data_IF_648359642637
#
_entry.id   IF_648359642637
#
_cell.length_a   1.000
_cell.length_b   1.000
_cell.length_c   1.000
_cell.angle_alpha   90.00
_cell.angle_beta   90.00
_cell.angle_gamma   90.00
#
_symmetry.space_group_name_H-M   'P 1'
#
loop_
_entity.id
_entity.type
_entity.pdbx_description
1 polymer ?
#
# COMPACT_ATOMS: atom_id res chain seq x y z
N UNK A 1 -18.91 31.50 -1.73
CA UNK A 1 -17.88 30.52 -1.60
C UNK A 1 -17.69 30.17 0.18
N UNK A 2 -17.93 28.96 0.88
CA UNK A 2 -17.48 28.80 2.53
C UNK A 2 -16.27 28.12 2.36
N UNK A 3 -15.52 29.11 3.22
CA UNK A 3 -14.09 28.80 3.34
C UNK A 3 -14.05 27.14 3.71
N UNK A 4 -13.92 26.26 3.18
CA UNK A 4 -13.42 24.98 3.71
C UNK A 4 -12.71 24.75 4.71
N UNK A 5 -12.87 24.54 5.74
CA UNK A 5 -12.35 24.92 6.78
C UNK A 5 -11.46 23.06 6.75
N UNK A 6 -10.26 23.08 6.15
CA UNK A 6 -9.56 21.69 6.02
C UNK A 6 -9.56 21.15 7.93
N UNK A 7 -10.55 20.78 8.71
CA UNK A 7 -10.79 20.05 10.01
C UNK A 7 -9.86 18.80 9.61
N UNK A 8 -9.05 18.42 9.73
CA UNK A 8 -8.16 17.15 10.55
C UNK A 8 -9.04 16.18 10.79
N UNK A 9 -9.86 14.75 10.66
CA UNK A 9 -10.61 13.90 10.88
C UNK A 9 -9.58 13.47 12.38
N UNK A 10 -8.79 13.37 12.87
CA UNK A 10 -7.84 12.66 13.43
C UNK A 10 -7.63 13.44 14.74
N UNK A 11 -7.84 13.16 15.72
CA UNK A 11 -7.72 13.28 17.32
C UNK A 11 -5.86 13.65 17.26
N UNK A 12 -6.39 14.49 18.28
CA UNK A 12 -4.36 15.24 18.87
C UNK A 12 -4.02 13.40 18.74
N UNK A 13 -4.10 12.41 19.58
CA UNK A 13 -3.27 11.77 19.97
C UNK A 13 -2.79 10.81 18.51
N UNK A 14 -3.58 10.70 18.05
CA UNK A 14 -3.08 9.97 16.51
C UNK A 14 -2.70 10.98 15.61
N UNK A 15 -2.63 11.79 15.79
CA UNK A 15 -1.83 12.91 15.04
C UNK A 15 -0.41 13.21 15.64
N UNK A 16 -0.28 12.78 16.63
CA UNK A 16 0.87 13.09 17.16
C UNK A 16 1.65 11.59 17.12
N UNK A 17 0.71 10.09 17.16
CA UNK A 17 1.27 8.82 16.69
C UNK A 17 1.74 9.05 15.38
N UNK A 18 1.39 9.66 14.19
CA UNK A 18 1.69 10.15 12.91
C UNK A 18 3.12 10.56 12.98
N UNK A 19 3.04 11.32 13.65
CA UNK A 19 4.42 12.57 13.69
C UNK A 19 5.51 11.12 13.96
N UNK A 20 4.94 11.10 15.71
CA UNK A 20 6.38 9.57 15.41
C UNK A 20 6.42 9.38 14.87
N UNK A 21 5.86 8.21 14.25
CA UNK A 21 6.18 6.94 13.39
C UNK A 21 7.08 7.92 11.77
N UNK A 22 6.27 9.11 11.65
CA UNK A 22 7.20 9.92 10.42
C UNK A 22 8.35 9.79 10.59
N UNK A 23 8.76 10.32 12.07
CA UNK A 23 10.02 10.92 12.02
C UNK A 23 11.15 9.78 12.64
N UNK A 24 10.46 8.24 13.14
CA UNK A 24 11.12 7.68 13.52
C UNK A 24 12.02 6.89 12.19
N UNK A 25 11.16 6.62 11.26
CA UNK A 25 11.15 6.24 9.90
C UNK A 25 11.94 7.11 9.21
N UNK A 26 11.80 8.24 9.08
CA UNK A 26 12.75 8.69 8.54
C UNK A 26 14.36 9.32 9.05
N UNK A 27 14.20 9.36 10.26
CA UNK A 27 15.36 9.65 10.61
C UNK A 27 16.06 7.85 10.94
N UNK A 28 15.58 6.78 11.62
CA UNK A 28 16.22 5.59 12.39
C UNK A 28 15.72 4.75 10.84
N UNK A 29 14.85 4.62 9.68
CA UNK A 29 14.55 3.32 8.84
C UNK A 29 15.03 4.01 7.52
N UNK A 30 15.30 5.19 7.14
CA UNK A 30 15.44 5.80 5.65
C UNK A 30 16.84 5.49 5.29
N UNK A 31 17.90 5.13 6.37
CA UNK A 31 19.22 5.17 6.27
C UNK A 31 19.87 3.91 5.51
N UNK A 32 18.82 3.19 6.67
CA UNK A 32 19.84 1.52 6.82
C UNK A 32 19.75 0.97 5.58
N UNK A 33 20.95 0.37 5.60
CA UNK A 33 21.18 -0.23 4.40
C UNK A 33 20.61 -1.77 3.89
N UNK A 34 20.39 -2.11 3.05
CA UNK A 34 19.65 -3.93 2.79
C UNK A 34 19.46 -4.93 4.04
N UNK A 35 20.99 -5.00 4.37
CA UNK A 35 20.80 -6.22 5.73
C UNK A 35 20.12 -6.01 7.17
N UNK A 36 20.09 -4.58 7.38
CA UNK A 36 19.07 -3.94 8.36
C UNK A 36 17.66 -4.18 8.52
N UNK A 37 17.06 -5.13 7.42
CA UNK A 37 15.82 -5.41 7.19
C UNK A 37 14.88 -5.60 8.64
N UNK A 38 15.65 -6.32 9.73
CA UNK A 38 14.97 -7.23 11.06
C UNK A 38 14.70 -5.92 11.70
N UNK A 39 15.73 -4.76 11.60
CA UNK A 39 15.71 -3.74 12.07
C UNK A 39 14.31 -2.76 11.63
N UNK A 40 14.01 -2.38 10.43
CA UNK A 40 13.10 -2.08 10.06
C UNK A 40 11.32 -2.89 10.23
N UNK A 41 11.54 -4.06 10.58
CA UNK A 41 10.71 -5.37 10.91
C UNK A 41 9.70 -4.67 11.90
N UNK A 42 11.27 -4.76 13.00
CA UNK A 42 10.50 -4.44 14.19
C UNK A 42 10.13 -2.92 14.24
N UNK A 43 10.92 -2.09 13.84
CA UNK A 43 10.09 -0.41 13.97
C UNK A 43 8.73 -0.74 13.39
N UNK A 44 8.25 -1.35 12.30
CA UNK A 44 6.89 -1.19 11.88
C UNK A 44 6.14 -2.14 12.74
N UNK A 45 6.54 -3.28 12.93
CA UNK A 45 5.83 -3.74 14.44
C UNK A 45 5.68 -2.99 15.88
N UNK A 46 6.43 -2.12 16.43
CA UNK A 46 6.26 -1.15 17.52
C UNK A 46 4.79 -0.44 17.10
N UNK A 47 4.84 0.07 15.93
CA UNK A 47 4.10 0.87 15.48
C UNK A 47 2.72 0.20 14.93
N UNK A 48 2.49 -1.06 15.29
CA UNK A 48 1.29 -1.31 15.51
C UNK A 48 0.75 -2.59 13.83
N UNK A 49 2.19 -2.55 12.91
CA UNK A 49 2.18 -3.29 11.69
C UNK A 49 2.06 -5.01 12.48
N UNK A 50 1.11 -5.61 11.43
CA UNK A 50 1.56 -7.23 11.61
C UNK A 50 1.73 -7.44 10.20
N UNK A 51 2.93 -8.34 10.83
CA UNK A 51 4.50 -8.80 9.36
C UNK A 51 4.52 -9.74 10.43
N UNK A 52 4.79 -11.16 9.10
CA UNK A 52 4.92 -12.35 9.32
C UNK A 52 6.41 -12.69 8.93
N UNK A 53 6.74 -13.68 8.89
CA UNK A 53 8.46 -14.52 8.22
C UNK A 53 9.08 -13.56 7.39
N UNK A 54 10.09 -13.83 7.17
CA UNK A 54 10.64 -13.23 5.96
C UNK A 54 10.31 -12.45 4.51
N UNK A 55 9.70 -11.73 5.64
CA UNK A 55 9.42 -10.18 4.91
C UNK A 55 10.31 -9.01 4.88
N UNK A 56 10.87 -8.83 3.01
CA UNK A 56 11.41 -7.46 3.09
C UNK A 56 10.53 -6.18 2.57
N UNK A 57 11.65 -5.00 3.11
CA UNK A 57 10.71 -4.09 3.20
C UNK A 57 12.08 -3.05 3.20
N UNK A 58 11.57 -3.01 1.65
CA UNK A 58 12.66 -1.31 1.12
C UNK A 58 12.39 0.21 2.07
N UNK A 59 14.20 0.00 2.56
CA UNK A 59 13.81 1.34 3.30
C UNK A 59 13.71 2.84 2.87
N UNK A 60 13.55 2.81 1.67
CA UNK A 60 12.76 3.83 0.96
C UNK A 60 11.20 3.79 1.23
N UNK A 61 10.77 2.46 1.19
CA UNK A 61 8.90 2.36 1.11
C UNK A 61 8.62 3.40 2.08
N UNK A 62 7.29 3.75 1.82
CA UNK A 62 6.79 4.20 2.26
C UNK A 62 5.24 4.02 2.46
N UNK A 63 5.17 4.20 4.32
CA UNK A 63 3.82 3.92 4.71
C UNK A 63 3.46 4.88 5.55
N UNK A 64 2.18 5.05 5.62
CA UNK A 64 1.26 6.52 5.54
C UNK A 64 0.89 5.90 7.33
N UNK A 65 0.38 4.43 7.36
CA UNK A 65 -0.50 4.26 8.92
C UNK A 65 0.25 2.82 8.98
N UNK A 66 1.11 2.70 9.60
CA UNK A 66 1.61 1.57 10.21
C UNK A 66 0.82 0.54 10.44
N UNK A 67 -0.41 0.99 11.76
CA UNK A 67 -1.03 0.23 12.26
C UNK A 67 -2.46 -0.64 11.27
N UNK A 68 -2.39 0.18 10.20
CA UNK A 68 -3.51 -0.76 9.30
C UNK A 68 -2.74 -1.24 7.87
N UNK A 69 -1.23 -2.11 8.46
CA UNK A 69 -0.62 -2.57 7.56
C UNK A 69 -0.28 -3.94 7.91
N UNK A 70 -1.21 -5.24 7.31
CA UNK A 70 -0.48 -6.32 7.28
C UNK A 70 -0.07 -7.11 6.16
N UNK A 71 1.37 -7.56 6.41
CA UNK A 71 2.46 -8.44 5.42
C UNK A 71 1.96 -10.03 5.81
N UNK A 72 2.07 -10.74 4.91
CA UNK A 72 1.98 -12.02 5.06
C UNK A 72 3.44 -12.47 5.38
N UNK A 73 3.71 -13.78 4.96
CA UNK A 73 5.62 -14.71 5.31
C UNK A 73 5.54 -14.17 3.59
N UNK A 74 7.20 -13.97 3.63
CA UNK A 74 7.47 -13.81 2.12
C UNK A 74 7.21 -12.83 1.28
N UNK A 75 6.41 -11.61 1.84
CA UNK A 75 6.07 -10.62 1.32
C UNK A 75 7.17 -9.61 0.96
N UNK A 76 6.95 -8.79 -0.52
CA UNK A 76 8.39 -8.51 -1.06
C UNK A 76 7.75 -6.68 -0.94
N UNK A 77 7.93 -5.52 -0.10
CA UNK A 77 7.80 -4.08 -0.55
C UNK A 77 9.07 -3.63 -1.46
N UNK A 78 8.94 -3.28 -2.50
CA UNK A 78 10.13 -2.91 -3.32
C UNK A 78 10.60 -1.73 -3.03
N UNK A 79 11.61 -0.71 -3.65
CA UNK A 79 11.97 0.79 -3.46
C UNK A 79 10.83 1.74 -3.53
N UNK A 80 10.88 2.90 -2.73
CA UNK A 80 9.63 3.71 -3.05
C UNK A 80 8.48 3.23 -2.90
N UNK A 81 8.16 1.83 -2.79
CA UNK A 81 6.43 1.44 -2.87
C UNK A 81 6.43 2.25 -1.88
N UNK A 82 4.59 2.58 -2.33
CA UNK A 82 4.07 3.91 -1.58
C UNK A 82 2.63 3.09 -1.02
N UNK A 83 2.34 2.94 0.49
CA UNK A 83 1.15 2.25 0.76
C UNK A 83 0.51 3.18 1.88
N UNK A 84 -0.59 4.31 0.63
CA UNK A 84 -1.29 5.05 1.31
C UNK A 84 -2.72 4.26 1.79
N UNK A 85 -2.50 3.91 3.06
CA UNK A 85 -3.24 3.07 4.01
C UNK A 85 -3.68 3.86 4.97
N UNK A 86 -4.63 4.45 4.61
CA UNK A 86 -5.85 5.28 5.14
C UNK A 86 -6.40 3.94 6.44
N UNK A 87 -7.57 3.70 5.30
CA UNK A 87 -7.92 1.49 5.13
C UNK A 87 -6.88 0.70 5.72
N UNK A 88 -7.05 -0.22 6.02
CA UNK A 88 -6.16 -1.71 5.87
C UNK A 88 -5.63 -1.92 4.79
N UNK A 89 -4.41 -2.27 4.50
CA UNK A 89 -3.79 -2.62 3.60
C UNK A 89 -3.27 -4.31 3.96
N UNK A 90 -4.26 -5.64 3.01
CA UNK A 90 -3.68 -6.72 3.80
C UNK A 90 -2.33 -7.20 2.42
N UNK A 91 -1.56 -7.78 2.42
CA UNK A 91 -0.73 -7.91 1.45
C UNK A 91 -0.63 -9.15 2.40
N UNK A 92 -1.01 -10.54 1.16
CA UNK A 92 -0.79 -11.85 1.46
C UNK A 92 0.57 -13.02 1.25
N UNK A 93 0.60 -13.99 2.20
CA UNK A 93 2.09 -14.69 1.74
C UNK A 93 2.43 -14.30 0.43
N UNK A 94 4.03 -14.48 -0.01
CA UNK A 94 4.40 -14.60 -1.19
C UNK A 94 4.28 -13.16 -2.37
N UNK A 95 3.24 -12.54 -2.20
CA UNK A 95 3.19 -11.42 -2.38
C UNK A 95 3.69 -10.28 -2.84
N UNK A 96 4.73 -9.66 -3.87
CA UNK A 96 5.45 -8.74 -4.45
C UNK A 96 4.73 -7.59 -4.67
N UNK A 97 4.87 -6.20 -3.69
CA UNK A 97 4.91 -4.60 -4.48
C UNK A 97 6.29 -4.09 -5.01
N UNK A 98 6.26 -3.87 -6.27
CA UNK A 98 7.22 -3.63 -6.74
C UNK A 98 7.86 -2.38 -6.61
N UNK A 99 8.83 -1.45 -7.21
CA UNK A 99 9.42 -0.13 -6.99
C UNK A 99 8.00 0.67 -7.17
N UNK A 100 7.67 1.77 -6.61
CA UNK A 100 7.31 2.90 -6.78
C UNK A 100 5.63 2.71 -7.26
N UNK A 101 5.60 1.40 -6.95
CA UNK A 101 3.88 1.36 -6.90
C UNK A 101 3.10 1.80 -5.93
N UNK A 102 1.76 1.97 -6.36
CA UNK A 102 1.03 2.98 -5.52
C UNK A 102 -0.47 2.20 -4.73
N UNK A 103 -0.31 1.96 -3.84
CA UNK A 103 -1.48 1.24 -2.80
C UNK A 103 -2.21 2.05 -2.42
N UNK A 104 -2.96 2.56 -3.05
CA UNK A 104 -4.22 4.15 -2.60
C UNK A 104 -5.32 3.20 -1.83
N UNK A 105 -5.71 3.23 -0.67
CA UNK A 105 -7.20 3.09 0.07
C UNK A 105 -7.92 4.46 0.21
N UNK A 106 -7.76 5.55 -0.09
CA UNK A 106 -8.89 6.83 0.24
C UNK A 106 -8.61 7.27 -0.96
N UNK A 107 -9.83 7.84 -1.56
CA UNK A 107 -10.55 8.65 -2.57
C UNK A 107 -11.49 10.04 -1.60
N UNK A 108 -11.83 10.52 -2.73
CA UNK A 108 -12.94 11.34 -2.56
C UNK A 108 -14.55 11.20 -3.31
N UNK A 109 -15.45 11.46 -2.49
CA UNK A 109 -17.13 11.05 -3.24
C UNK A 109 -17.02 12.12 -3.93
N UNK A 110 -17.22 12.20 -5.35
CA UNK A 110 -17.10 13.47 -6.34
C UNK A 110 -18.95 13.19 -6.74
N UNK A 111 -19.73 12.42 -5.81
CA UNK A 111 -20.81 12.64 -6.29
C UNK A 111 -21.49 14.21 -5.26
N UNK A 112 -21.20 14.39 -4.25
CA UNK A 112 -21.10 15.44 -3.45
C UNK A 112 -20.35 16.85 -3.37
N UNK A 113 -20.49 17.93 -3.22
CA UNK A 113 -19.91 19.58 -3.81
C UNK A 113 -18.73 19.55 -2.46
N UNK A 114 -19.06 18.84 -1.62
CA UNK A 114 -18.13 19.02 -0.44
C UNK A 114 -17.02 17.54 -0.25
N UNK A 115 -16.60 16.78 -1.36
CA UNK A 115 -16.09 15.72 -1.68
C UNK A 115 -15.48 15.42 -0.43
N UNK A 116 -16.05 14.83 0.02
CA UNK A 116 -15.65 14.10 1.45
C UNK A 116 -14.76 12.91 1.00
N UNK A 117 -13.82 12.82 1.97
CA UNK A 117 -13.04 11.77 2.03
C UNK A 117 -14.25 10.22 2.45
N UNK A 118 -13.26 9.60 1.43
CA UNK A 118 -13.77 8.19 1.47
C UNK A 118 -12.35 7.72 1.40
N UNK A 119 -12.71 6.21 2.36
CA UNK A 119 -11.51 4.79 2.20
C UNK A 119 -12.37 3.42 2.42
N UNK A 120 -11.43 2.54 1.75
CA UNK A 120 -12.25 1.19 1.22
C UNK A 120 -10.65 0.10 1.68
N UNK A 121 -10.82 -1.08 1.87
CA UNK A 121 -9.21 -1.74 2.01
C UNK A 121 -8.92 -2.34 0.81
N UNK A 122 -7.49 -2.64 0.88
CA UNK A 122 -6.99 -3.06 -0.08
C UNK A 122 -6.39 -4.46 0.34
N UNK A 123 -6.84 -5.67 -0.68
CA UNK A 123 -6.19 -6.98 -0.41
C UNK A 123 -5.78 -7.72 -1.83
N UNK A 124 -4.57 -7.96 -1.25
CA UNK A 124 -3.11 -7.93 -2.45
C UNK A 124 -3.34 -9.78 -1.75
N UNK A 125 -3.68 -10.99 -2.47
CA UNK A 125 -3.54 -12.14 -2.24
C UNK A 125 -2.40 -12.93 -2.91
N UNK A 126 -2.04 -14.13 -2.25
CA UNK A 126 -1.18 -14.81 -2.33
C UNK A 126 -0.10 -14.47 -3.71
N UNK A 127 1.21 -14.54 -3.59
CA UNK A 127 1.67 -14.66 -4.77
C UNK A 127 1.46 -13.56 -6.12
N UNK A 128 0.54 -13.03 -5.38
CA UNK A 128 0.22 -11.63 -6.73
C UNK A 128 1.33 -10.65 -6.69
N UNK A 129 1.79 -10.29 -8.02
CA UNK A 129 2.62 -9.35 -8.00
C UNK A 129 1.93 -8.00 -8.31
N UNK A 130 2.88 -6.94 -8.23
CA UNK A 130 1.86 -5.61 -8.34
C UNK A 130 3.41 -5.07 -9.32
N UNK A 131 3.48 -5.00 -10.65
CA UNK A 131 4.33 -4.20 -11.15
C UNK A 131 4.92 -2.64 -10.74
N UNK A 132 5.75 -2.48 -11.25
CA UNK A 132 6.47 -1.29 -10.99
C UNK A 132 5.64 -0.10 -11.47
N UNK A 133 5.47 0.97 -10.46
CA UNK A 133 4.64 2.15 -10.76
C UNK A 133 3.17 1.86 -10.76
N UNK A 134 2.46 0.58 -10.85
CA UNK A 134 1.12 0.47 -11.21
C UNK A 134 0.50 0.89 -9.38
N UNK A 135 -1.10 1.50 -9.99
CA UNK A 135 -1.77 1.95 -9.15
C UNK A 135 -2.64 1.56 -8.65
N UNK A 136 -3.29 0.94 -7.76
CA UNK A 136 -4.29 0.16 -7.16
C UNK A 136 -5.26 1.20 -6.30
N UNK A 137 -6.18 0.97 -6.91
CA UNK A 137 -7.52 2.11 -6.52
C UNK A 137 -8.62 1.19 -5.21
N UNK A 138 -8.96 2.42 -4.26
CA UNK A 138 -9.38 1.63 -2.93
C UNK A 138 -10.34 0.48 -3.40
N UNK A 139 -10.62 -0.36 -2.21
CA UNK A 139 -11.42 -0.97 -2.13
C UNK A 139 -11.55 -2.77 -3.28
N UNK A 140 -10.07 -2.38 -3.76
CA UNK A 140 -9.77 -3.82 -4.88
C UNK A 140 -9.36 -4.82 -3.92
N UNK A 141 -9.66 -5.72 -4.82
CA UNK A 141 -8.78 -7.30 -4.19
C UNK A 141 -8.16 -7.54 -5.55
N UNK A 142 -6.79 -7.86 -5.81
CA UNK A 142 -5.44 -8.40 -6.55
C UNK A 142 -5.91 -9.76 -6.17
N UNK A 143 -6.23 -11.10 -6.72
CA UNK A 143 -6.62 -11.77 -6.51
C UNK A 143 -5.10 -12.94 -6.40
N UNK A 144 -5.36 -14.17 -6.41
CA UNK A 144 -3.88 -14.74 -5.79
C UNK A 144 -3.50 -15.38 -7.21
N UNK A 145 -1.87 -15.14 -7.38
CA UNK A 145 -0.78 -15.40 -8.49
C UNK A 145 -1.40 -14.47 -9.44
N UNK A 146 -1.95 -13.17 -9.80
CA UNK A 146 -2.34 -12.50 -10.59
C UNK A 146 -0.85 -11.53 -10.72
N UNK A 147 -0.90 -11.00 -11.96
CA UNK A 147 -0.09 -9.94 -12.12
C UNK A 147 -0.90 -8.85 -12.70
N UNK A 148 -0.36 -7.98 -11.97
CA UNK A 148 -0.22 -6.33 -12.71
C UNK A 148 0.72 -5.55 -12.86
N UNK A 149 0.68 -5.51 -14.29
CA UNK A 149 1.50 -4.99 -15.03
C UNK A 149 2.21 -3.59 -15.00
N UNK A 150 3.81 -3.31 -15.06
CA UNK A 150 4.07 -1.56 -14.86
C UNK A 150 3.22 -0.71 -15.39
N UNK A 151 3.33 0.44 -14.48
CA UNK A 151 2.56 1.55 -14.45
C UNK A 151 0.92 1.13 -14.86
N UNK A 152 0.44 0.33 -14.65
CA UNK A 152 -0.87 -0.10 -14.69
C UNK A 152 -1.91 0.53 -13.72
N UNK A 153 -3.06 1.17 -14.12
CA UNK A 153 -3.86 1.43 -13.02
C UNK A 153 -5.00 0.66 -12.95
N UNK A 154 -5.38 0.26 -12.04
CA UNK A 154 -6.45 -0.58 -11.66
C UNK A 154 -7.60 -0.13 -10.68
N UNK A 155 -8.12 -0.39 -11.70
CA UNK A 155 -9.58 0.27 -11.28
C UNK A 155 -11.01 -0.45 -11.11
N UNK A 156 -10.74 -1.79 -11.15
CA UNK A 156 -11.51 -3.54 -10.72
C UNK A 156 -10.64 -4.05 -10.28
N UNK A 157 -11.72 -5.16 -9.19
CA UNK A 157 -10.41 -6.09 -8.78
C UNK A 157 -10.25 -7.09 -9.75
N UNK A 158 -9.15 -7.92 -9.46
CA UNK A 158 -8.37 -8.94 -10.73
C UNK A 158 -9.00 -10.30 -10.08
N UNK A 159 -9.17 -11.35 -10.84
CA UNK A 159 -9.19 -12.17 -10.48
C UNK A 159 -8.03 -13.07 -10.12
N UNK A 160 -8.44 -14.42 -9.78
CA UNK A 160 -6.99 -15.34 -9.37
C UNK A 160 -6.37 -15.64 -10.80
N UNK A 161 -4.88 -15.77 -10.75
CA UNK A 161 -4.53 -16.08 -11.83
C UNK A 161 -4.35 -15.32 -13.14
N UNK A 162 -4.80 -14.48 -13.26
CA UNK A 162 -5.00 -13.25 -14.40
C UNK A 162 -3.66 -12.33 -14.36
N UNK A 163 -3.32 -12.17 -15.27
CA UNK A 163 -2.55 -11.01 -16.04
C UNK A 163 -3.35 -9.70 -16.62
N UNK A 164 -3.39 -8.34 -15.69
CA UNK A 164 -3.87 -7.14 -15.99
C UNK A 164 -2.46 -6.31 -16.77
N UNK A 165 -2.67 -5.26 -17.40
CA UNK A 165 -2.10 -3.96 -17.71
C UNK A 165 -2.73 -2.91 -18.27
N UNK A 166 -2.30 -2.01 -18.96
CA UNK A 166 -3.01 -0.91 -18.93
C UNK A 166 -3.71 0.07 -18.01
N UNK A 167 -4.15 1.53 -18.64
CA UNK A 167 -4.34 2.28 -17.93
C UNK A 167 -5.98 2.70 -18.68
N UNK A 168 -7.24 2.18 -18.41
CA UNK A 168 -7.20 1.35 -16.94
C UNK A 168 -6.85 0.36 -17.49
N UNK A 169 -6.32 -0.94 -16.15
CA UNK A 169 -5.81 -2.07 -16.23
C UNK A 169 -6.75 -3.14 -17.10
N UNK A 170 -6.41 -4.04 -17.75
CA UNK A 170 -7.64 -4.71 -18.64
C UNK A 170 -6.63 -6.24 -18.95
N UNK A 171 -7.11 -7.02 -19.09
CA UNK A 171 -6.73 -8.29 -19.17
C UNK A 171 -5.98 -8.67 -20.17
N UNK A 172 -4.44 -9.42 -19.95
CA UNK A 172 -3.95 -9.55 -21.28
C UNK A 172 -4.14 -11.25 -21.46
N UNK A 173 -4.63 -11.46 -22.39
CA UNK A 173 -4.06 -12.83 -23.18
C UNK A 173 -2.89 -12.71 -24.23
N UNK A 174 -2.15 -13.65 -23.12
CA UNK A 174 -1.05 -14.13 -24.14
C UNK A 174 -1.41 -14.92 -25.16
N UNK A 175 -1.08 -14.13 -26.72
CA UNK A 175 -0.82 -15.04 -27.70
C UNK A 175 0.32 -16.15 -27.69
N UNK A 176 -0.35 -17.15 -27.62
CA UNK A 176 0.23 -18.06 -27.85
C UNK A 176 1.38 -18.57 -28.68
#
# INVERSE_FOLDING_TARGET
MQPHRFSSPWNLQYRLYLLTWMTTWSLLCFWTPKPFNCFRIFVLRLFGARIGTHVFVHQRARIAHPCNLELGDGCCLGDAAHLYNLAPICIRSGATIAQEAYLCTASHDFSLQTLPLISAPIVIEEDAFIGARAFVLPGLTVGRASIVGACSVVTRSVPSHQTVAGNPARRIIKSS
#
